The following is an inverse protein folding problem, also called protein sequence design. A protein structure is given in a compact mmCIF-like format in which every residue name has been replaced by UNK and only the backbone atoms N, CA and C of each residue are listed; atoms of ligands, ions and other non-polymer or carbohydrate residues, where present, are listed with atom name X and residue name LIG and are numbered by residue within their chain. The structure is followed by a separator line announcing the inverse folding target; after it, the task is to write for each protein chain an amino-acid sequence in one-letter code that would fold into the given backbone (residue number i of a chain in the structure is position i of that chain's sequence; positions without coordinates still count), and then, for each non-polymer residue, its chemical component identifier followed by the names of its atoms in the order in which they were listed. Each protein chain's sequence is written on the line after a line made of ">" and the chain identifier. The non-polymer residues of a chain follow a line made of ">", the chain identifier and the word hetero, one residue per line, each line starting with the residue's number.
data_IF_526511391230
#
_entry.id   IF_526511391230
#
_cell.length_a   1.000
_cell.length_b   1.000
_cell.length_c   1.000
_cell.angle_alpha   90.00
_cell.angle_beta   90.00
_cell.angle_gamma   90.00
#
_symmetry.space_group_name_H-M   'P 1'
#
loop_
_entity.id
_entity.type
_entity.pdbx_description
1 polymer ?
#
# COMPACT_ATOMS: atom_id res chain seq x y z
N UNK A 1 16.46 0.97 -0.09
CA UNK A 1 14.72 0.87 -0.29
C UNK A 1 13.93 0.05 1.04
N UNK A 2 13.19 0.39 1.76
CA UNK A 2 12.26 -0.88 2.56
C UNK A 2 11.64 -1.67 1.87
N UNK A 3 11.38 -2.58 1.89
CA UNK A 3 10.78 -3.59 1.31
C UNK A 3 9.48 -3.46 1.18
N UNK A 4 8.81 -3.93 0.56
CA UNK A 4 7.12 -4.31 0.79
C UNK A 4 7.23 -5.41 1.58
N UNK A 5 6.31 -5.56 2.88
CA UNK A 5 6.31 -6.78 3.43
C UNK A 5 5.09 -6.89 3.84
N UNK A 6 4.58 -7.77 3.63
CA UNK A 6 3.14 -8.87 4.31
C UNK A 6 2.91 -8.38 5.59
N UNK A 7 1.64 -7.11 6.18
CA UNK A 7 1.73 -7.02 7.29
C UNK A 7 0.39 -7.78 7.48
N UNK A 8 -0.56 -7.84 7.34
CA UNK A 8 -1.56 -8.72 8.16
C UNK A 8 -2.44 -9.66 6.46
N UNK A 9 -3.22 -10.78 7.27
CA UNK A 9 -4.39 -11.20 6.09
C UNK A 9 -5.37 -11.75 7.38
N UNK A 10 -6.81 -11.29 6.66
CA UNK A 10 -8.15 -11.73 7.15
C UNK A 10 -9.18 -12.15 6.16
N UNK A 11 -9.24 -13.42 6.53
CA UNK A 11 -10.31 -13.56 5.23
C UNK A 11 -9.91 -13.95 4.29
N UNK A 12 -10.47 -12.88 3.13
CA UNK A 12 -10.03 -12.58 1.50
C UNK A 12 -9.15 -11.66 1.63
N UNK A 13 -8.55 -10.77 2.95
CA UNK A 13 -8.55 -9.82 2.67
C UNK A 13 -6.61 -10.03 3.31
N UNK A 14 -5.87 -9.18 1.95
CA UNK A 14 -4.78 -9.45 2.25
C UNK A 14 -4.06 -7.87 2.33
N UNK A 15 -2.85 -7.47 3.21
CA UNK A 15 -2.58 -6.14 3.31
C UNK A 15 -1.25 -6.01 3.06
N UNK A 16 -0.10 -5.43 2.05
CA UNK A 16 0.93 -5.37 2.50
C UNK A 16 1.38 -4.06 3.17
N UNK A 17 2.57 -3.67 3.65
CA UNK A 17 3.38 -2.36 4.19
C UNK A 17 4.45 -2.01 3.68
N UNK A 18 5.01 -0.98 3.50
CA UNK A 18 6.49 -0.68 3.67
C UNK A 18 6.55 0.61 4.13
N UNK A 19 7.53 0.53 5.43
CA UNK A 19 7.91 1.77 5.83
C UNK A 19 8.62 2.64 4.86
N UNK A 20 8.71 3.68 4.47
CA UNK A 20 9.35 4.73 3.57
C UNK A 20 10.61 5.41 4.75
N UNK A 21 11.41 4.80 3.77
CA UNK A 21 13.02 4.98 4.68
C UNK A 21 13.43 6.34 4.92
N UNK A 22 13.79 6.97 6.18
CA UNK A 22 13.94 8.63 6.35
C UNK A 22 12.47 9.26 7.19
N UNK A 23 11.49 8.56 6.72
CA UNK A 23 10.50 8.89 7.70
C UNK A 23 10.38 7.93 8.68
N UNK A 24 10.51 7.90 9.69
CA UNK A 24 10.29 6.94 10.65
C UNK A 24 8.76 7.20 11.29
N UNK A 25 8.53 6.51 10.64
CA UNK A 25 6.80 6.54 10.79
C UNK A 25 5.70 7.06 9.71
N UNK A 26 6.09 7.22 8.48
CA UNK A 26 5.10 7.06 7.38
C UNK A 26 4.92 5.59 6.85
N UNK A 27 3.98 5.01 6.84
CA UNK A 27 4.45 3.48 5.84
C UNK A 27 2.85 3.76 4.51
N UNK A 28 3.63 3.46 3.65
CA UNK A 28 2.72 2.83 2.33
C UNK A 28 1.67 1.55 2.51
N UNK A 29 0.84 1.29 2.30
CA UNK A 29 -0.40 0.30 2.55
C UNK A 29 -0.57 -0.20 0.96
N UNK A 30 -0.56 -0.95 0.50
CA UNK A 30 -1.56 -1.70 -0.49
C UNK A 30 -2.21 -3.05 0.24
N UNK A 31 -4.15 -3.09 0.26
CA UNK A 31 -5.02 -3.51 0.31
C UNK A 31 -5.82 -4.31 -0.56
N UNK A 32 -5.82 -5.61 -0.64
CA UNK A 32 -6.64 -6.39 -1.99
C UNK A 32 -7.66 -7.35 -0.97
N UNK A 33 -8.35 -7.35 -1.60
CA UNK A 33 -9.46 -8.54 -1.70
C UNK A 33 -9.67 -9.80 -2.62
N UNK A 34 -9.33 -10.81 -2.11
CA UNK A 34 -8.93 -12.04 -2.86
C UNK A 34 -9.67 -13.20 -2.52
N UNK A 35 -10.93 -13.37 -3.49
CA UNK A 35 -11.68 -14.79 -3.12
C UNK A 35 -11.09 -15.95 -2.87
N UNK A 36 -11.90 -17.35 -2.79
CA UNK A 36 -11.10 -18.38 -3.04
C UNK A 36 -11.13 -18.98 -4.08
N UNK A 37 -12.34 -18.46 -5.25
CA UNK A 37 -12.66 -18.76 -6.52
C UNK A 37 -11.53 -17.57 -7.52
N UNK A 38 -10.80 -16.50 -7.23
CA UNK A 38 -10.49 -15.53 -7.85
C UNK A 38 -9.13 -16.09 -7.59
N UNK A 39 -8.51 -16.40 -9.46
CA UNK A 39 -6.68 -16.63 -9.48
C UNK A 39 -6.01 -15.06 -9.15
N UNK A 40 -6.61 -14.27 -9.46
CA UNK A 40 -6.02 -12.60 -8.94
C UNK A 40 -6.98 -11.59 -8.58
N UNK A 41 -6.47 -10.51 -7.28
CA UNK A 41 -7.67 -10.01 -6.76
C UNK A 41 -7.99 -8.88 -8.23
N UNK A 42 -9.64 -8.57 -7.83
CA UNK A 42 -10.26 -8.14 -8.53
C UNK A 42 -9.82 -6.30 -8.82
N UNK A 43 -9.26 -6.11 -7.44
CA UNK A 43 -8.58 -4.60 -6.74
C UNK A 43 -8.07 -4.02 -6.50
N UNK A 44 -7.24 -3.31 -6.00
CA UNK A 44 -5.93 -2.87 -5.08
C UNK A 44 -6.12 -1.48 -4.89
N UNK A 45 -6.29 -1.85 -3.98
CA UNK A 45 -6.60 -0.61 -2.36
C UNK A 45 -5.28 0.35 -2.20
N UNK A 46 -4.48 1.62 -2.61
CA UNK A 46 -3.55 1.86 -1.92
C UNK A 46 -3.45 3.32 -0.95
N UNK A 47 -2.67 3.31 0.06
CA UNK A 47 -3.00 4.56 0.98
C UNK A 47 -1.82 4.88 1.20
N UNK A 48 -0.99 5.94 1.59
CA UNK A 48 0.36 6.54 2.28
C UNK A 48 -0.27 7.18 4.04
N UNK A 49 -0.37 6.05 4.89
CA UNK A 49 -0.47 7.14 6.28
C UNK A 49 0.77 6.98 7.35
N UNK A 50 0.63 8.32 8.22
CA UNK A 50 1.35 8.67 9.42
C UNK A 50 0.43 7.24 10.20
N UNK A 51 1.77 6.63 10.42
CA UNK A 51 1.44 5.31 11.53
C UNK A 51 1.85 5.59 13.23
N UNK A 52 1.82 7.02 13.12
CA UNK A 52 1.55 8.00 14.96
C UNK A 52 0.09 7.68 15.04
N UNK A 53 -0.47 8.36 14.40
CA UNK A 53 -2.29 8.90 14.67
C UNK A 53 -2.94 7.65 13.57
N UNK A 54 -2.92 7.25 12.71
CA UNK A 54 -3.54 6.29 11.70
C UNK A 54 -3.96 7.34 10.90
N UNK A 55 -3.55 8.49 10.45
CA UNK A 55 -3.79 9.75 9.51
C UNK A 55 -3.45 9.25 8.09
N UNK A 56 -4.69 8.94 7.30
CA UNK A 56 -4.63 9.05 5.75
C UNK A 56 -4.09 10.35 5.24
N UNK A 57 -3.22 10.22 4.38
CA UNK A 57 -2.14 11.36 4.00
C UNK A 57 -2.83 11.58 2.27
N UNK A 58 -2.89 10.32 1.94
CA UNK A 58 -3.52 10.04 0.19
C UNK A 58 -3.78 8.94 0.38
N UNK A 59 -4.51 8.23 -1.12
CA UNK A 59 -5.05 7.01 -0.89
C UNK A 59 -5.34 6.90 -2.54
N UNK A 60 -5.56 6.03 -3.15
CA UNK A 60 -6.18 5.51 -4.52
C UNK A 60 -6.38 3.99 -4.56
N UNK A 61 -6.63 3.69 -5.72
CA UNK A 61 -7.02 2.41 -6.43
C UNK A 61 -6.27 2.07 -7.83
N UNK A 62 -6.70 0.72 -7.86
CA UNK A 62 -5.25 0.48 -9.14
C UNK A 62 -6.41 -0.68 -9.42
N UNK A 63 -6.76 -0.93 -10.61
CA UNK A 63 -7.50 -2.01 -10.99
C UNK A 63 -6.65 -2.42 -12.03
N UNK A 64 -5.90 -1.92 -12.73
CA UNK A 64 -5.25 -2.39 -13.94
C UNK A 64 -3.61 -2.29 -13.45
N UNK A 65 -2.96 -3.90 -13.33
CA UNK A 65 -1.49 -4.19 -13.47
C UNK A 65 -1.58 -4.95 -12.08
N UNK A 66 -2.16 -5.20 -11.31
CA UNK A 66 -1.85 -5.85 -10.12
C UNK A 66 -1.36 -5.15 -8.90
N UNK A 67 -1.27 -6.11 -8.24
CA UNK A 67 -0.69 -5.62 -7.00
C UNK A 67 1.06 -4.90 -7.10
N UNK A 68 1.62 -5.36 -8.09
CA UNK A 68 3.05 -4.59 -8.34
C UNK A 68 2.91 -2.98 -8.84
N UNK A 69 1.51 -2.25 -9.62
CA UNK A 69 1.09 -1.20 -9.85
C UNK A 69 0.66 -0.33 -8.91
N UNK A 70 -0.11 -1.26 -8.34
CA UNK A 70 -0.79 -0.65 -6.68
C UNK A 70 0.41 0.12 -6.07
N UNK A 71 1.46 -0.95 -5.59
CA UNK A 71 2.44 -0.86 -4.99
C UNK A 71 4.17 0.57 -5.64
N UNK A 72 3.58 0.53 -7.03
CA UNK A 72 4.57 1.62 -7.48
C UNK A 72 3.50 3.18 -7.11
N UNK A 73 2.34 2.90 -7.30
CA UNK A 73 1.45 4.00 -7.41
C UNK A 73 1.19 4.91 -5.85
N UNK A 74 1.48 3.82 -5.03
CA UNK A 74 1.42 4.50 -3.42
C UNK A 74 3.35 4.95 -3.15
N UNK A 75 4.03 3.88 -3.94
CA UNK A 75 5.62 4.59 -3.74
C UNK A 75 5.68 6.02 -4.73
N UNK A 76 4.82 6.32 -5.24
CA UNK A 76 4.70 7.57 -5.92
C UNK A 76 4.05 8.62 -5.48
N UNK A 77 2.91 8.67 -5.13
CA UNK A 77 2.06 9.03 -3.63
C UNK A 77 3.03 9.72 -2.91
N UNK A 78 3.61 8.47 -2.43
CA UNK A 78 4.49 9.11 -1.30
C UNK A 78 5.73 10.04 -1.41
N UNK A 79 6.23 9.51 -2.72
CA UNK A 79 7.66 10.77 -3.17
C UNK A 79 6.82 11.89 -3.67
N UNK A 80 5.56 12.10 -4.13
CA UNK A 80 5.09 13.80 -4.11
C UNK A 80 4.54 14.39 -2.82
N UNK A 81 4.30 13.47 -1.60
CA UNK A 81 3.86 13.83 -0.11
C UNK A 81 5.22 14.56 0.38
N UNK A 82 6.24 13.40 0.14
CA UNK A 82 7.62 13.92 0.84
C UNK A 82 9.05 13.69 0.06
N UNK A 83 9.08 15.20 -0.73
CA UNK A 83 9.55 15.18 -2.13
C UNK A 83 11.34 15.10 -1.22
N UNK A 84 12.60 14.13 -2.04
CA UNK A 84 13.82 14.54 -1.08
C UNK A 84 13.81 13.45 -0.03
N UNK A 85 13.02 12.44 0.03
CA UNK A 85 13.64 11.73 1.08
C UNK A 85 13.73 10.07 0.40
#
# INVERSE_FOLDING_TARGET
>A
MNEWKLQHTSGTQTTYARELSGLDRIYAYVDYDQWDDEEQPTHYRWSVQDGSCGKVLDSGFTDEGGLTAAQADADAAAAKLFPGR
#
